data_IF_919642757529
#
_entry.id   IF_919642757529
#
_cell.length_a   1.000
_cell.length_b   1.000
_cell.length_c   1.000
_cell.angle_alpha   90.00
_cell.angle_beta   90.00
_cell.angle_gamma   90.00
#
_symmetry.space_group_name_H-M   'P 1'
#
loop_
_entity.id
_entity.type
_entity.pdbx_description
1 polymer ?
#
# COMPACT_ATOMS: atom_id res chain seq x y z
N UNK A 1 -23.02 15.68 -0.36
CA UNK A 1 -24.06 16.54 -0.40
C UNK A 1 -24.72 17.53 1.10
N UNK A 2 -24.40 16.61 2.38
CA UNK A 2 -23.99 17.48 3.91
C UNK A 2 -22.64 18.60 3.31
N UNK A 3 -21.55 18.24 3.49
CA UNK A 3 -20.60 18.71 3.15
C UNK A 3 -20.58 19.72 2.14
N UNK A 4 -20.88 20.01 1.26
CA UNK A 4 -21.11 20.94 0.25
C UNK A 4 -22.33 22.02 0.69
N UNK A 5 -23.31 21.61 1.66
CA UNK A 5 -23.88 22.60 2.08
C UNK A 5 -23.39 22.91 3.01
N UNK A 6 -22.29 22.65 3.85
CA UNK A 6 -21.26 23.53 5.08
C UNK A 6 -20.52 24.22 3.94
N UNK A 7 -20.68 24.50 2.82
CA UNK A 7 -19.63 25.52 1.83
C UNK A 7 -17.87 24.56 1.73
N UNK A 8 -17.88 23.25 2.00
CA UNK A 8 -17.07 22.40 1.16
C UNK A 8 -16.81 22.77 -0.22
N UNK A 9 -16.35 22.88 -0.56
CA UNK A 9 -15.52 22.75 -2.74
C UNK A 9 -15.27 21.51 -2.54
N UNK A 10 -15.20 20.61 -3.63
CA UNK A 10 -15.04 19.62 -4.15
C UNK A 10 -14.47 19.96 -5.41
N UNK A 11 -13.15 19.60 -5.74
CA UNK A 11 -12.65 19.31 -7.05
C UNK A 11 -12.36 17.88 -7.35
N UNK A 12 -12.66 17.45 -8.03
CA UNK A 12 -12.41 16.19 -8.89
C UNK A 12 -11.53 16.49 -9.99
N UNK A 13 -11.02 15.08 -10.18
CA UNK A 13 -9.80 15.15 -11.60
C UNK A 13 -8.82 15.81 -11.68
N UNK A 14 -8.65 16.62 -10.80
CA UNK A 14 -7.73 17.78 -10.11
C UNK A 14 -6.05 16.79 -10.39
N UNK A 15 -5.50 15.88 -11.73
CA UNK A 15 -4.04 15.12 -11.82
C UNK A 15 -2.94 16.23 -11.94
N UNK A 16 -2.98 17.30 -12.37
CA UNK A 16 -1.77 17.74 -12.16
C UNK A 16 -1.82 19.23 -11.76
N UNK A 17 -1.73 18.92 -10.85
CA UNK A 17 -1.15 20.26 -9.61
C UNK A 17 0.46 20.22 -9.83
N UNK A 18 1.30 21.73 -10.47
CA UNK A 18 2.17 21.59 -10.65
C UNK A 18 3.35 21.83 -9.65
N UNK A 19 3.07 23.03 -8.62
CA UNK A 19 3.65 23.32 -7.93
C UNK A 19 3.32 23.80 -6.59
N UNK A 20 3.98 23.65 -5.60
CA UNK A 20 3.78 25.14 -4.55
C UNK A 20 4.71 26.50 -4.44
N UNK A 21 4.18 27.46 -4.68
CA UNK A 21 5.02 28.29 -4.56
C UNK A 21 5.41 28.56 -2.85
N UNK A 22 7.13 29.89 -3.03
CA UNK A 22 7.29 29.58 -1.81
C UNK A 22 6.72 30.40 -1.20
N UNK A 23 5.67 30.98 -1.23
CA UNK A 23 4.53 31.84 -0.29
C UNK A 23 3.41 30.21 0.26
N UNK A 24 3.74 29.21 -0.15
CA UNK A 24 2.71 28.07 -0.18
C UNK A 24 1.20 28.20 -0.74
N UNK A 25 1.38 28.92 -2.12
CA UNK A 25 -0.01 28.41 -2.88
C UNK A 25 0.31 27.12 -3.64
N UNK A 26 -1.15 26.79 -4.18
CA UNK A 26 -1.21 26.05 -4.97
C UNK A 26 -1.48 26.44 -6.30
N UNK A 27 -0.37 25.80 -7.56
CA UNK A 27 -0.40 26.42 -8.76
C UNK A 27 -1.03 25.20 -9.44
N UNK A 28 -2.30 25.23 -9.86
CA UNK A 28 -3.11 24.05 -11.02
C UNK A 28 -2.18 23.99 -12.41
N UNK A 29 -2.42 22.97 -13.19
CA UNK A 29 -2.02 22.78 -14.27
C UNK A 29 -2.45 24.04 -15.68
N UNK A 30 -4.04 24.16 -14.96
CA UNK A 30 -4.60 25.73 -15.96
C UNK A 30 -3.87 26.64 -15.87
N UNK A 31 -2.69 26.93 -15.07
CA UNK A 31 -2.71 28.30 -14.30
C UNK A 31 -3.24 29.24 -13.59
N UNK A 32 -4.33 28.39 -12.32
CA UNK A 32 -4.77 28.55 -11.67
C UNK A 32 -4.60 28.50 -10.30
N UNK A 33 -4.45 29.41 -9.28
CA UNK A 33 -4.16 29.52 -7.88
C UNK A 33 -4.69 29.40 -6.97
N UNK A 34 -4.68 28.71 -6.07
CA UNK A 34 -5.07 29.03 -4.59
C UNK A 34 -3.93 29.11 -3.26
N UNK A 35 -4.38 30.28 -2.56
CA UNK A 35 -3.68 30.59 -1.66
C UNK A 35 -4.32 30.21 -0.09
N UNK A 36 -4.21 28.57 0.32
CA UNK A 36 -5.08 28.12 1.36
C UNK A 36 -4.13 28.96 2.53
N UNK A 37 -5.40 29.03 3.81
CA UNK A 37 -4.71 29.10 5.18
C UNK A 37 -3.76 28.10 5.76
N UNK A 38 -4.36 26.97 5.21
CA UNK A 38 -3.91 25.50 5.60
C UNK A 38 -4.12 24.66 4.90
N UNK A 39 -2.72 23.57 4.43
CA UNK A 39 -3.04 22.48 3.62
C UNK A 39 -2.94 20.92 4.27
N UNK A 40 -3.92 19.81 4.43
CA UNK A 40 -3.55 18.81 4.65
C UNK A 40 -3.17 18.10 3.55
N UNK A 41 -1.95 17.00 3.34
CA UNK A 41 -1.47 16.17 2.94
C UNK A 41 -2.13 15.02 3.19
N UNK A 42 -3.31 14.48 2.23
CA UNK A 42 -3.85 13.03 2.34
C UNK A 42 -3.81 12.42 0.94
N UNK A 43 -2.57 12.38 0.53
CA UNK A 43 -2.30 12.28 -0.88
C UNK A 43 -2.06 10.41 -0.64
N UNK A 44 -2.25 10.10 0.33
CA UNK A 44 -1.81 8.30 0.34
C UNK A 44 -0.32 7.67 -0.15
N UNK A 45 -0.20 6.99 -1.53
CA UNK A 45 0.83 6.87 -2.00
C UNK A 45 1.52 8.15 -2.52
N UNK A 46 1.10 9.16 -2.50
CA UNK A 46 1.98 10.40 -3.84
C UNK A 46 1.90 10.97 -2.04
N UNK A 47 2.11 10.72 -1.55
CA UNK A 47 1.86 11.80 -0.04
C UNK A 47 3.57 12.36 0.17
N UNK A 48 4.50 11.33 -0.34
CA UNK A 48 5.82 12.32 -0.45
C UNK A 48 6.37 12.92 -1.73
N UNK A 49 5.56 12.69 -2.41
CA UNK A 49 5.69 14.08 -4.08
C UNK A 49 5.17 14.90 -3.23
N UNK A 50 3.91 15.04 -2.85
CA UNK A 50 2.94 16.46 -2.53
C UNK A 50 4.13 16.85 -1.54
N UNK A 51 4.76 16.12 -0.32
CA UNK A 51 5.21 17.07 0.38
C UNK A 51 6.52 17.34 -0.16
N UNK A 52 7.26 16.62 -0.99
CA UNK A 52 8.28 17.14 -1.58
C UNK A 52 8.04 18.41 -2.37
N UNK A 53 7.55 18.65 -3.06
CA UNK A 53 6.73 19.80 -4.03
C UNK A 53 6.53 21.15 -3.02
N UNK A 54 6.12 20.67 -1.54
CA UNK A 54 6.32 22.26 -0.65
C UNK A 54 7.23 21.99 -0.02
N UNK A 55 8.80 21.37 -0.41
CA UNK A 55 10.18 21.15 -0.02
C UNK A 55 10.34 20.28 1.32
N UNK A 56 9.09 20.01 1.49
CA UNK A 56 9.06 18.98 3.27
C UNK A 56 9.90 17.67 2.87
N UNK A 57 9.95 17.08 3.75
CA UNK A 57 10.08 15.53 3.66
C UNK A 57 11.43 15.24 2.81
N UNK A 58 11.90 15.77 2.13
CA UNK A 58 13.30 15.60 1.08
C UNK A 58 13.50 13.87 1.61
N UNK A 59 13.96 13.72 2.60
CA UNK A 59 14.63 12.89 2.79
C UNK A 59 13.97 11.76 3.29
N UNK A 60 12.56 11.17 2.88
CA UNK A 60 11.31 10.11 2.87
C UNK A 60 10.84 9.93 1.62
N UNK A 61 10.50 8.48 1.12
CA UNK A 61 10.31 7.99 0.24
C UNK A 61 8.81 7.17 0.39
N UNK A 62 8.51 6.80 -0.28
CA UNK A 62 7.26 5.76 -0.36
C UNK A 62 7.62 4.81 -1.02
N UNK A 63 7.63 3.70 -0.61
CA UNK A 63 7.84 2.10 -1.31
C UNK A 63 6.58 1.73 -1.37
N UNK A 64 5.90 1.46 -2.17
CA UNK A 64 4.92 1.02 -2.53
C UNK A 64 4.52 -0.31 -2.14
N UNK A 65 3.73 -1.53 -1.64
CA UNK A 65 3.83 -2.74 -1.51
C UNK A 65 2.10 -2.79 -2.08
N UNK A 66 1.82 -4.07 -2.28
CA UNK A 66 0.96 -4.34 -2.73
C UNK A 66 0.43 -5.72 -1.97
N UNK A 67 -0.51 -5.74 -1.63
CA UNK A 67 -1.09 -6.96 -1.10
C UNK A 67 -1.69 -8.10 -1.99
N UNK A 68 -1.37 -9.38 -1.92
CA UNK A 68 -2.01 -10.61 -2.59
C UNK A 68 -2.63 -11.57 -2.05
N UNK A 69 -3.97 -11.72 -2.07
CA UNK A 69 -4.45 -12.28 -1.64
C UNK A 69 -5.39 -13.83 -2.51
N UNK A 70 -5.39 -14.87 -2.03
CA UNK A 70 -6.21 -16.38 -1.71
C UNK A 70 -7.72 -15.76 -1.96
N UNK A 71 -8.33 -16.51 -2.80
CA UNK A 71 -10.00 -17.03 -2.17
C UNK A 71 -10.08 -18.42 -2.13
N UNK A 72 -11.08 -18.43 -1.08
CA UNK A 72 -10.90 -19.80 -0.53
C UNK A 72 -12.36 -19.93 -1.74
N UNK A 73 -12.44 -21.78 -2.24
CA UNK A 73 -12.82 -22.09 -3.19
C UNK A 73 -14.66 -21.88 -2.28
N UNK A 74 -15.83 -21.74 -3.47
CA UNK A 74 -16.94 -21.76 -2.43
C UNK A 74 -17.13 -23.43 -2.19
N UNK A 75 -17.08 -24.31 -2.29
CA UNK A 75 -16.75 -25.61 -1.90
C UNK A 75 -15.86 -25.44 -0.71
N UNK A 76 -15.31 -25.20 -0.27
CA UNK A 76 -15.12 -25.15 1.14
C UNK A 76 -15.23 -25.66 2.48
N UNK A 77 -15.40 -26.09 3.31
CA UNK A 77 -16.02 -26.25 4.19
C UNK A 77 -16.09 -25.14 5.62
N UNK A 78 -15.34 -23.87 5.46
CA UNK A 78 -15.16 -23.32 6.30
C UNK A 78 -16.26 -21.84 6.39
N UNK A 79 -16.44 -21.80 7.45
CA UNK A 79 -17.34 -20.26 7.56
C UNK A 79 -17.01 -19.42 8.55
N UNK A 80 -16.82 -17.90 8.36
CA UNK A 80 -16.58 -16.94 9.23
C UNK A 80 -17.28 -15.73 9.68
N UNK A 81 -17.20 -15.85 10.43
CA UNK A 81 -18.34 -14.26 10.56
C UNK A 81 -17.50 -13.03 10.78
N UNK A 82 -16.17 -13.12 11.48
CA UNK A 82 -15.44 -12.31 11.85
C UNK A 82 -14.24 -12.22 11.14
N UNK A 83 -13.42 -11.48 11.06
CA UNK A 83 -11.89 -11.14 10.47
C UNK A 83 -10.84 -12.35 11.97
N UNK A 84 -10.05 -13.36 11.31
CA UNK A 84 -9.27 -14.35 11.96
C UNK A 84 -7.32 -12.90 11.55
N UNK A 85 -6.58 -12.88 12.27
CA UNK A 85 -5.32 -12.16 12.41
C UNK A 85 -4.52 -12.71 13.48
N UNK A 86 -3.65 -13.37 13.07
CA UNK A 86 -2.10 -14.01 13.55
C UNK A 86 -2.14 -13.08 14.71
N UNK A 87 -1.63 -13.44 15.78
CA UNK A 87 -0.45 -13.03 16.84
C UNK A 87 0.32 -11.98 15.77
N UNK A 88 0.64 -10.45 15.83
CA UNK A 88 1.77 -9.95 15.11
C UNK A 88 2.80 -9.91 15.95
N UNK A 89 4.04 -10.42 14.74
CA UNK A 89 5.36 -10.01 15.59
C UNK A 89 5.54 -8.58 15.12
N UNK A 90 6.05 -8.31 16.08
CA UNK A 90 6.28 -6.78 16.46
C UNK A 90 7.71 -6.03 15.53
N UNK A 91 8.24 -7.38 15.47
CA UNK A 91 9.75 -7.43 14.18
C UNK A 91 9.46 -7.01 13.42
N UNK A 92 8.54 -7.24 12.37
CA UNK A 92 8.21 -7.23 11.43
C UNK A 92 7.19 -5.84 10.93
N UNK A 93 7.32 -5.17 10.05
CA UNK A 93 6.50 -3.97 9.55
C UNK A 93 4.73 -4.82 9.25
N UNK A 94 4.72 -5.81 9.01
CA UNK A 94 3.81 -6.55 8.07
C UNK A 94 2.81 -7.19 8.89
N UNK A 95 1.24 -7.26 8.63
CA UNK A 95 0.67 -8.28 9.42
C UNK A 95 0.63 -9.90 8.11
N UNK A 96 1.19 -11.19 9.08
CA UNK A 96 0.52 -12.24 9.16
C UNK A 96 -0.51 -12.55 8.07
N UNK A 97 -0.22 -13.81 7.28
CA UNK A 97 -1.75 -14.27 6.18
C UNK A 97 -3.07 -14.27 7.26
N UNK A 98 -3.71 -13.85 7.02
CA UNK A 98 -5.15 -13.19 7.63
C UNK A 98 -6.48 -13.76 7.22
N UNK A 99 -7.50 -13.86 7.42
CA UNK A 99 -8.77 -14.70 7.00
C UNK A 99 -9.92 -13.21 7.06
N UNK A 100 -10.29 -12.89 5.87
CA UNK A 100 -10.84 -11.72 5.72
C UNK A 100 -12.63 -12.19 5.15
N UNK A 101 -13.27 -12.79 5.43
CA UNK A 101 -15.18 -12.47 5.27
C UNK A 101 -15.38 -11.45 4.63
N UNK A 102 -15.58 -11.83 3.11
CA UNK A 102 -16.09 -10.66 1.93
C UNK A 102 -17.79 -10.50 1.77
N UNK A 103 -17.88 -9.98 0.86
CA UNK A 103 -19.21 -9.78 0.30
C UNK A 103 -19.70 -10.91 -0.31
N UNK A 104 -21.03 -11.08 -0.16
CA UNK A 104 -21.42 -12.55 -0.85
C UNK A 104 -20.93 -14.04 -0.20
N UNK A 105 -20.74 -13.70 0.61
CA UNK A 105 -19.97 -15.30 0.99
C UNK A 105 -18.52 -15.56 1.13
N UNK A 106 -17.45 -14.72 0.00
CA UNK A 106 -16.14 -14.81 -0.22
C UNK A 106 -15.26 -15.10 1.16
N UNK A 107 -14.39 -15.90 1.11
CA UNK A 107 -13.05 -15.63 2.33
C UNK A 107 -11.93 -15.43 1.60
N UNK A 108 -11.15 -14.74 2.19
CA UNK A 108 -10.05 -13.92 1.37
C UNK A 108 -9.02 -14.76 2.37
N UNK A 109 -7.78 -14.89 1.82
CA UNK A 109 -6.61 -15.23 2.69
C UNK A 109 -5.61 -14.25 2.61
N UNK A 110 -4.15 -13.85 3.24
CA UNK A 110 -4.03 -12.67 2.82
C UNK A 110 -4.03 -11.36 3.58
N UNK A 111 -3.26 -10.75 3.43
CA UNK A 111 -2.54 -10.76 2.00
C UNK A 111 -1.26 -11.09 2.34
N UNK A 112 -0.14 -11.04 0.73
CA UNK A 112 1.35 -11.05 1.44
C UNK A 112 1.45 -10.06 0.77
N UNK A 113 3.08 -9.69 1.49
CA UNK A 113 3.27 -8.50 1.24
C UNK A 113 4.08 -8.05 -0.22
N UNK A 114 4.26 -7.31 -1.28
CA UNK A 114 4.89 -7.79 -2.34
C UNK A 114 5.06 -6.24 -2.94
N UNK A 115 6.35 -6.15 -3.07
CA UNK A 115 6.99 -5.30 -3.90
C UNK A 115 5.94 -4.31 -5.37
N UNK A 116 5.82 -3.25 -5.42
CA UNK A 116 4.69 -2.84 -5.79
C UNK A 116 6.29 -1.85 -6.94
N UNK A 117 6.15 -2.13 -8.31
CA UNK A 117 7.18 -1.58 -9.18
C UNK A 117 6.57 -0.01 -9.65
N UNK A 118 5.63 0.75 -9.31
CA UNK A 118 4.83 1.88 -9.63
C UNK A 118 4.12 2.26 -8.54
N UNK A 119 3.34 3.14 -8.37
CA UNK A 119 2.40 3.63 -7.05
C UNK A 119 0.98 3.15 -7.62
N UNK A 120 0.70 3.03 -8.66
CA UNK A 120 -0.58 2.30 -9.29
C UNK A 120 -0.30 1.25 -9.81
N UNK A 121 0.84 0.20 -9.32
CA UNK A 121 0.80 -1.64 -10.05
C UNK A 121 0.27 -2.25 -9.01
N UNK A 122 -0.73 -2.32 -9.53
CA UNK A 122 -2.10 -3.45 -9.02
C UNK A 122 -1.96 -4.55 -9.76
N UNK A 123 -1.56 -4.77 -10.99
CA UNK A 123 -1.52 -6.16 -12.04
C UNK A 123 -0.39 -5.93 -12.85
N UNK A 124 0.33 -7.30 -12.71
CA UNK A 124 1.18 -7.73 -13.39
C UNK A 124 2.01 -6.27 -14.16
N UNK A 125 2.62 -5.82 -15.42
CA UNK A 125 3.34 -4.79 -15.62
C UNK A 125 2.47 -3.38 -16.22
N UNK A 126 1.02 -3.72 -15.35
CA UNK A 126 0.57 -2.38 -15.19
C UNK A 126 0.54 -1.25 -14.33
N UNK A 127 0.72 -0.08 -14.92
CA UNK A 127 1.03 1.05 -13.56
C UNK A 127 2.56 1.15 -13.13
N UNK A 128 3.29 0.19 -14.26
CA UNK A 128 4.97 0.36 -13.58
C UNK A 128 5.69 1.43 -13.90
N UNK A 129 6.68 2.21 -13.01
CA UNK A 129 6.70 3.57 -12.91
C UNK A 129 8.46 2.81 -13.12
N UNK A 130 9.58 3.56 -13.96
CA UNK A 130 11.08 2.50 -13.92
C UNK A 130 11.46 3.73 -12.66
N UNK A 131 11.14 4.92 -12.88
CA UNK A 131 12.30 5.71 -11.52
C UNK A 131 11.25 4.87 -9.75
N UNK A 132 10.17 4.52 -9.97
CA UNK A 132 9.84 4.11 -9.00
C UNK A 132 10.74 2.63 -8.09
N UNK A 133 10.68 1.70 -9.79
CA UNK A 133 11.01 0.76 -9.52
C UNK A 133 12.56 0.83 -8.96
N UNK A 134 13.50 1.20 -9.83
CA UNK A 134 14.97 1.43 -9.45
C UNK A 134 15.25 2.11 -8.00
N UNK A 135 14.16 3.17 -7.36
CA UNK A 135 14.24 3.33 -6.43
C UNK A 135 14.31 2.59 -5.47
N UNK A 136 13.21 1.72 -5.46
CA UNK A 136 12.53 0.61 -4.88
C UNK A 136 14.03 -0.16 -4.85
N UNK A 137 14.18 -1.11 -5.74
CA UNK A 137 15.73 -2.13 -5.79
C UNK A 137 16.90 -1.47 -5.30
N UNK A 138 16.78 0.27 -5.06
CA UNK A 138 18.06 0.93 -4.54
C UNK A 138 18.33 0.71 -2.96
N UNK A 139 16.82 1.12 -2.72
CA UNK A 139 16.16 0.59 -1.17
C UNK A 139 16.41 -0.03 -0.72
N UNK A 140 15.94 -1.49 -1.39
CA UNK A 140 15.72 -2.68 -0.73
C UNK A 140 17.14 -3.36 -0.34
N UNK A 141 17.99 -3.03 -1.56
CA UNK A 141 19.22 -3.42 -1.56
C UNK A 141 19.90 -2.92 -0.36
N UNK A 142 19.97 -1.41 -0.02
CA UNK A 142 20.78 -1.14 1.14
C UNK A 142 20.20 -1.78 2.22
N UNK A 143 18.81 -1.74 2.93
CA UNK A 143 18.30 -2.42 3.48
C UNK A 143 18.73 -3.59 3.35
N UNK A 144 18.97 -4.44 2.74
CA UNK A 144 19.25 -6.30 2.69
C UNK A 144 20.61 -6.05 2.97
N UNK A 145 21.55 -5.16 2.80
CA UNK A 145 23.20 -5.31 2.98
C UNK A 145 23.45 -4.61 4.69
N UNK A 146 22.17 -4.04 5.26
CA UNK A 146 22.23 -3.20 6.33
C UNK A 146 21.72 -3.74 7.34
N UNK A 147 20.74 -3.89 7.17
CA UNK A 147 20.00 -4.84 7.91
C UNK A 147 19.49 -6.82 7.93
N UNK A 148 20.07 -7.24 8.81
CA UNK A 148 19.91 -8.46 9.39
C UNK A 148 18.67 -9.01 9.07
N UNK A 149 17.66 -8.47 9.60
CA UNK A 149 16.34 -8.62 10.24
C UNK A 149 15.67 -8.49 8.80
N UNK A 150 15.55 -7.45 8.36
CA UNK A 150 15.37 -7.15 7.04
C UNK A 150 15.12 -7.74 5.70
N UNK A 151 16.78 -8.43 5.94
CA UNK A 151 16.95 -9.05 4.63
C UNK A 151 16.50 -10.65 4.65
N UNK A 152 16.25 -11.25 6.30
CA UNK A 152 15.53 -12.02 6.82
C UNK A 152 14.25 -12.11 6.21
N UNK A 153 13.47 -11.01 6.45
CA UNK A 153 12.03 -10.87 6.49
C UNK A 153 12.05 -10.77 4.53
N UNK A 154 12.68 -9.99 3.77
CA UNK A 154 12.69 -9.80 2.46
C UNK A 154 12.79 -11.28 1.96
N UNK A 155 13.72 -11.93 2.37
CA UNK A 155 13.77 -13.52 1.46
C UNK A 155 12.26 -14.50 2.01
N UNK A 156 12.53 -14.55 3.43
CA UNK A 156 10.96 -15.19 3.91
C UNK A 156 9.61 -14.42 3.64
N UNK A 157 9.22 -13.38 3.13
CA UNK A 157 8.54 -12.97 2.04
C UNK A 157 7.98 -13.42 0.25
N UNK A 158 9.27 -13.56 0.47
CA UNK A 158 9.38 -13.85 -1.29
C UNK A 158 9.40 -15.19 -1.61
N UNK A 159 9.42 -15.92 -0.48
CA UNK A 159 9.19 -17.76 -0.28
C UNK A 159 7.60 -17.95 0.41
N UNK A 160 6.71 -16.87 0.77
CA UNK A 160 5.50 -16.69 0.92
C UNK A 160 4.48 -16.65 -0.50
N UNK A 161 5.10 -16.34 -1.65
CA UNK A 161 4.47 -16.14 -3.15
C UNK A 161 3.93 -17.98 -3.51
N UNK A 162 5.27 -18.78 -2.94
CA UNK A 162 5.28 -19.98 -3.19
C UNK A 162 3.44 -20.50 -2.47
N UNK A 163 3.01 -21.82 -3.52
CA UNK A 163 1.75 -21.78 -2.67
C UNK A 163 1.49 -22.75 -1.33
N UNK A 164 2.49 -23.62 -1.53
CA UNK A 164 2.97 -24.34 -0.26
C UNK A 164 3.37 -23.52 0.62
N UNK A 165 3.78 -22.73 0.47
CA UNK A 165 4.63 -21.47 1.81
C UNK A 165 2.62 -21.26 2.28
N UNK A 166 2.05 -19.99 1.05
CA UNK A 166 1.04 -19.38 1.68
C UNK A 166 0.45 -20.47 2.12
N UNK A 167 0.26 -21.87 1.70
CA UNK A 167 -0.87 -22.15 2.52
C UNK A 167 -0.39 -22.96 3.99
N UNK A 168 1.20 -22.76 4.31
CA UNK A 168 1.74 -23.34 5.53
C UNK A 168 1.36 -22.00 6.55
N UNK A 169 1.48 -20.83 5.83
CA UNK A 169 1.31 -19.64 7.09
C UNK A 169 -0.13 -19.35 7.75
N UNK A 170 -1.07 -19.70 5.87
CA UNK A 170 -2.47 -20.00 6.86
C UNK A 170 -3.10 -20.98 7.50
N UNK A 171 -2.20 -22.09 7.41
CA UNK A 171 -2.67 -22.77 8.44
C UNK A 171 -2.39 -22.62 10.00
N UNK A 172 -1.61 -22.00 10.79
CA UNK A 172 -1.34 -21.13 11.52
C UNK A 172 -2.94 -20.54 12.02
N UNK A 173 -4.02 -20.16 11.38
CA UNK A 173 -4.77 -19.62 11.68
C UNK A 173 -6.47 -20.86 11.32
N UNK A 174 -6.04 -21.53 10.36
CA UNK A 174 -6.79 -22.62 9.80
C UNK A 174 -6.61 -24.17 9.52
N UNK A 175 -5.82 -24.74 10.64
CA UNK A 175 -5.34 -25.91 10.62
C UNK A 175 -5.67 -27.10 9.90
N UNK A 176 -7.30 -26.97 9.68
CA UNK A 176 -7.38 -27.85 8.42
C UNK A 176 -7.64 -27.55 6.67
N UNK A 177 -6.85 -26.41 6.83
CA UNK A 177 -6.60 -25.71 5.16
C UNK A 177 -5.69 -26.71 4.29
N UNK A 178 -6.40 -27.55 3.41
CA UNK A 178 -5.81 -28.34 2.72
C UNK A 178 -5.45 -27.70 1.38
#
# INVERSE_FOLDING_TARGET
EKLVKRGVNFRFFEKDWLRCAKSGDIIFSNGSSLSPGFTFNCAGLQADRVAHKFGLCKQYTMLPFKGSYWQLKKSAPFRFSTNLYPVPDLEVPFLGVHVTPGFGGKIYLGPTATPALGRENYAGLDGVEPSVALGFARHMTEQILIDKKMRRYTFGQALEWMPHKFVAAARTIIPKLS
#
